data_IF_243306218022
#
_entry.id   IF_243306218022
#
_cell.length_a   1.000
_cell.length_b   1.000
_cell.length_c   1.000
_cell.angle_alpha   90.00
_cell.angle_beta   90.00
_cell.angle_gamma   90.00
#
_symmetry.space_group_name_H-M   'P 1'
#
loop_
_entity.id
_entity.type
_entity.pdbx_description
1 polymer ?
#
# COMPACT_ATOMS: atom_id res chain seq x y z
N UNK A 1 -3.97 -10.46 32.64
CA UNK A 1 -4.60 -9.60 31.42
C UNK A 1 -6.04 -9.50 30.94
N UNK A 2 -6.34 -7.85 31.01
CA UNK A 2 -7.48 -7.79 29.89
C UNK A 2 -7.77 -8.06 28.76
N UNK A 3 -8.23 -9.12 28.09
CA UNK A 3 -7.76 -8.93 26.30
C UNK A 3 -8.66 -7.83 25.85
N UNK A 4 -8.02 -7.39 25.05
CA UNK A 4 -8.39 -6.23 24.01
C UNK A 4 -9.76 -6.30 23.20
N UNK A 5 -10.11 -7.44 22.97
CA UNK A 5 -11.09 -8.40 22.30
C UNK A 5 -12.38 -8.89 23.89
N UNK A 6 -12.65 -7.69 24.23
CA UNK A 6 -14.07 -8.11 25.20
C UNK A 6 -15.26 -7.88 24.38
N UNK A 7 -15.49 -7.41 23.27
CA UNK A 7 -16.39 -7.11 22.64
C UNK A 7 -17.26 -8.42 21.81
N UNK A 8 -16.59 -9.50 21.34
CA UNK A 8 -16.68 -10.46 20.51
C UNK A 8 -16.60 -11.87 21.42
N UNK A 9 -16.95 -12.43 21.16
CA UNK A 9 -16.16 -14.39 21.27
C UNK A 9 -15.64 -14.48 20.56
N UNK A 10 -13.97 -15.49 20.70
CA UNK A 10 -13.18 -15.70 19.81
C UNK A 10 -13.81 -16.77 18.82
N UNK A 11 -14.93 -17.05 18.11
CA UNK A 11 -15.03 -17.55 17.18
C UNK A 11 -16.14 -16.88 16.13
N UNK A 12 -16.15 -15.65 16.62
CA UNK A 12 -17.18 -14.12 16.18
C UNK A 12 -15.85 -13.92 15.63
N UNK A 13 -14.99 -13.48 16.06
CA UNK A 13 -13.23 -12.67 15.11
C UNK A 13 -12.65 -13.45 14.55
N UNK A 14 -12.61 -14.91 14.51
CA UNK A 14 -11.98 -15.31 13.79
C UNK A 14 -13.07 -15.53 12.63
N UNK A 15 -14.45 -15.48 12.54
CA UNK A 15 -15.39 -15.63 11.40
C UNK A 15 -14.78 -14.20 10.67
N UNK A 16 -14.83 -13.04 11.82
CA UNK A 16 -15.11 -11.40 10.84
C UNK A 16 -13.18 -11.49 10.22
N UNK A 17 -12.27 -11.73 10.88
CA UNK A 17 -10.84 -12.20 9.72
C UNK A 17 -10.88 -12.88 8.88
N UNK A 18 -11.44 -13.79 8.58
CA UNK A 18 -11.71 -14.41 7.49
C UNK A 18 -12.65 -13.47 6.15
N UNK A 19 -13.56 -13.11 6.91
CA UNK A 19 -14.17 -12.22 5.79
C UNK A 19 -13.38 -11.02 5.16
N UNK A 20 -12.91 -10.25 6.10
CA UNK A 20 -12.07 -9.16 5.81
C UNK A 20 -10.72 -9.70 5.16
N UNK A 21 -10.03 -11.05 5.43
CA UNK A 21 -8.99 -11.29 4.66
C UNK A 21 -9.61 -11.40 2.95
N UNK A 22 -10.88 -12.13 3.10
CA UNK A 22 -11.29 -12.63 1.48
C UNK A 22 -11.60 -11.55 0.93
N UNK A 23 -11.88 -9.89 1.29
CA UNK A 23 -12.26 -8.55 1.01
C UNK A 23 -10.41 -8.20 0.72
N UNK A 24 -9.57 -7.84 1.38
CA UNK A 24 -8.96 -7.85 1.05
C UNK A 24 -7.86 -8.24 0.11
N UNK A 25 -7.71 -9.47 0.29
CA UNK A 25 -7.02 -10.22 -0.88
C UNK A 25 -7.65 -10.63 -1.99
N UNK A 26 -9.06 -10.47 -2.17
CA UNK A 26 -9.73 -10.35 -3.89
C UNK A 26 -9.91 -9.04 -4.14
N UNK A 27 -9.72 -7.56 -3.86
CA UNK A 27 -9.36 -6.66 -4.20
C UNK A 27 -7.95 -6.40 -4.33
N UNK A 28 -6.90 -7.39 -4.15
CA UNK A 28 -5.57 -6.81 -4.95
C UNK A 28 -5.71 -7.25 -6.24
N UNK A 29 -4.36 -6.42 -6.80
CA UNK A 29 -4.20 -6.19 -8.33
C UNK A 29 -3.43 -7.96 -8.53
N UNK A 30 -3.73 -8.65 -9.34
CA UNK A 30 -3.27 -9.81 -9.82
C UNK A 30 -1.97 -9.69 -10.46
N UNK A 31 -1.53 -8.54 -10.44
CA UNK A 31 -0.25 -8.48 -11.32
C UNK A 31 0.95 -8.05 -10.28
N UNK A 32 2.08 -8.49 -11.01
CA UNK A 32 2.95 -8.09 -10.55
C UNK A 32 3.50 -7.06 -9.69
N UNK A 33 4.02 -7.09 -8.65
CA UNK A 33 4.34 -5.52 -8.39
C UNK A 33 5.36 -4.75 -8.75
N UNK A 34 5.31 -4.00 -10.03
CA UNK A 34 6.26 -3.67 -10.72
C UNK A 34 6.43 -2.40 -10.36
N UNK A 35 7.91 -2.43 -9.76
CA UNK A 35 8.48 -1.05 -8.93
C UNK A 35 7.87 0.34 -10.30
N UNK A 36 6.85 1.21 -9.61
CA UNK A 36 6.85 2.08 -10.53
C UNK A 36 7.86 3.36 -10.38
N UNK A 37 8.20 3.82 -11.44
CA UNK A 37 9.09 4.94 -11.55
C UNK A 37 8.47 5.84 -10.33
N UNK A 38 8.79 7.06 -9.42
CA UNK A 38 8.34 7.96 -8.76
C UNK A 38 7.97 8.82 -9.97
N UNK A 39 6.22 9.84 -9.70
CA UNK A 39 6.56 10.89 -10.52
C UNK A 39 6.93 11.91 -10.21
N UNK A 40 7.39 12.87 -11.40
CA UNK A 40 8.55 13.52 -11.76
C UNK A 40 7.62 14.80 -10.99
N UNK A 41 8.29 15.45 -10.09
CA UNK A 41 8.23 16.93 -8.90
C UNK A 41 7.13 17.82 -9.04
N UNK A 42 6.30 18.66 -8.84
CA UNK A 42 5.38 19.13 -9.32
C UNK A 42 5.73 21.06 -9.47
N UNK A 43 5.48 21.37 -9.71
CA UNK A 43 5.67 23.21 -9.99
C UNK A 43 5.65 23.11 -9.11
N UNK A 44 4.87 23.09 -7.88
CA UNK A 44 4.52 23.70 -6.24
C UNK A 44 5.33 22.90 -5.51
N UNK A 45 6.22 21.90 -5.72
CA UNK A 45 7.09 21.29 -4.50
C UNK A 45 8.16 22.09 -4.42
N UNK A 46 8.59 21.92 -2.75
CA UNK A 46 9.42 22.62 -2.17
C UNK A 46 10.93 21.74 -2.69
N UNK A 47 11.74 22.98 -2.92
CA UNK A 47 12.93 22.52 -2.96
C UNK A 47 13.79 21.58 -2.08
N UNK A 48 13.87 19.85 -2.53
CA UNK A 48 14.40 18.79 -1.47
C UNK A 48 15.40 18.77 -1.88
N UNK A 49 16.48 19.10 -1.13
CA UNK A 49 18.18 18.41 -1.46
C UNK A 49 18.20 16.62 -1.24
N UNK A 50 18.65 16.17 -2.47
CA UNK A 50 18.78 15.00 -3.02
C UNK A 50 17.76 14.31 -3.60
N UNK A 51 16.28 15.51 -4.56
CA UNK A 51 15.85 14.98 -6.07
C UNK A 51 16.49 15.12 -6.60
N UNK A 52 16.76 14.71 -7.67
CA UNK A 52 17.21 14.51 -9.12
C UNK A 52 16.69 13.27 -9.74
N UNK A 53 15.60 14.22 -11.16
CA UNK A 53 15.38 13.49 -11.74
C UNK A 53 15.56 12.64 -12.71
N UNK A 54 15.90 10.90 -12.38
CA UNK A 54 16.47 10.24 -13.51
C UNK A 54 15.89 10.63 -14.99
N UNK A 55 16.71 11.55 -15.74
CA UNK A 55 16.35 11.42 -16.85
C UNK A 55 16.82 10.11 -17.94
N UNK A 56 15.62 9.03 -17.96
CA UNK A 56 15.75 8.32 -18.63
C UNK A 56 15.35 8.13 -20.16
N UNK A 57 16.27 8.31 -21.10
CA UNK A 57 16.30 7.79 -22.40
C UNK A 57 15.84 9.44 -23.54
N UNK A 58 16.66 10.05 -24.16
CA UNK A 58 17.03 10.54 -25.17
C UNK A 58 17.84 9.16 -26.02
N UNK A 59 17.24 8.80 -27.53
CA UNK A 59 17.81 8.23 -28.06
C UNK A 59 18.26 9.58 -29.39
N UNK A 60 19.54 8.90 -29.79
CA UNK A 60 20.60 9.72 -30.88
C UNK A 60 19.57 9.56 -32.14
#
# INVERSE_FOLDING_TARGET
MKRESDQHAPWVDDQLEQELEGALRGNRPSRADEPRDPEPPADDDPDVAGWSPRTEDEPE
#
